data_IF_556576365800
#
_entry.id   IF_556576365800
#
_cell.length_a   1.000
_cell.length_b   1.000
_cell.length_c   1.000
_cell.angle_alpha   90.00
_cell.angle_beta   90.00
_cell.angle_gamma   90.00
#
_symmetry.space_group_name_H-M   'P 1'
#
loop_
_entity.id
_entity.type
_entity.pdbx_description
1 polymer ?
#
# COMPACT_ATOMS: atom_id res chain seq x y z
N UNK A 1 -14.66 -11.90 -2.00
CA UNK A 1 -15.60 -12.48 -0.89
C UNK A 1 -14.35 -14.05 -0.48
N UNK A 2 -14.35 -14.16 0.73
CA UNK A 2 -13.70 -14.97 1.75
C UNK A 2 -15.08 -15.81 2.80
N UNK A 3 -14.55 -17.13 2.66
CA UNK A 3 -15.52 -17.99 3.00
C UNK A 3 -14.63 -18.29 4.31
N UNK A 4 -15.36 -19.27 5.09
CA UNK A 4 -14.30 -20.22 6.12
C UNK A 4 -15.85 -20.71 6.68
N UNK A 5 -14.81 -22.19 7.61
CA UNK A 5 -16.16 -23.34 8.01
C UNK A 5 -15.80 -22.77 10.19
N UNK A 6 -15.15 -21.89 10.13
CA UNK A 6 -15.05 -21.79 11.41
C UNK A 6 -15.97 -21.24 11.98
N UNK A 7 -16.28 -21.66 13.27
CA UNK A 7 -17.53 -21.17 13.95
C UNK A 7 -17.92 -20.12 14.97
N UNK A 8 -17.61 -18.73 14.11
CA UNK A 8 -17.17 -17.52 15.05
C UNK A 8 -18.79 -16.80 14.60
N UNK A 9 -19.27 -15.98 15.76
CA UNK A 9 -20.44 -15.02 15.72
C UNK A 9 -19.76 -14.35 14.65
N UNK A 10 -21.14 -13.67 13.66
CA UNK A 10 -21.52 -12.52 13.05
C UNK A 10 -20.82 -11.27 14.03
N UNK A 11 -20.71 -10.87 15.08
CA UNK A 11 -20.13 -9.59 15.44
C UNK A 11 -18.50 -9.45 15.88
N UNK A 12 -18.24 -11.21 15.93
CA UNK A 12 -16.78 -11.08 16.19
C UNK A 12 -15.95 -11.10 14.58
N UNK A 13 -17.02 -11.47 13.57
CA UNK A 13 -16.17 -11.61 12.08
C UNK A 13 -15.98 -10.22 11.70
N UNK A 14 -17.07 -9.99 11.94
CA UNK A 14 -17.00 -7.51 11.48
C UNK A 14 -16.29 -7.27 11.83
N UNK A 15 -15.72 -7.65 13.44
CA UNK A 15 -14.49 -6.67 13.99
C UNK A 15 -13.80 -7.22 13.57
N UNK A 16 -12.90 -8.52 12.76
CA UNK A 16 -12.46 -8.86 12.15
C UNK A 16 -11.67 -8.22 11.09
N UNK A 17 -13.02 -8.44 10.19
CA UNK A 17 -13.04 -7.53 9.11
C UNK A 17 -12.56 -6.02 9.32
N UNK A 18 -13.02 -5.69 10.28
CA UNK A 18 -12.85 -3.90 10.17
C UNK A 18 -11.42 -3.73 10.86
N UNK A 19 -11.04 -4.48 10.81
CA UNK A 19 -9.52 -4.58 11.84
C UNK A 19 -8.43 -4.62 10.49
N UNK A 20 -8.54 -5.62 9.69
CA UNK A 20 -7.67 -5.73 8.86
C UNK A 20 -7.89 -5.26 7.22
N UNK A 21 -9.17 -4.53 7.01
CA UNK A 21 -9.16 -3.84 6.17
C UNK A 21 -8.51 -2.56 5.82
N UNK A 22 -8.06 -2.24 7.03
CA UNK A 22 -7.47 -0.83 6.91
C UNK A 22 -6.09 -0.67 6.48
N UNK A 23 -5.41 -1.71 6.70
CA UNK A 23 -4.20 -2.12 6.05
C UNK A 23 -3.92 -3.16 5.27
N UNK A 24 -5.29 -3.30 4.39
CA UNK A 24 -5.21 -4.16 2.91
C UNK A 24 -5.78 -3.78 2.12
N UNK A 25 -7.45 -3.99 2.15
CA UNK A 25 -7.86 -2.96 0.51
C UNK A 25 -8.43 -1.98 1.12
N UNK A 26 -8.39 -0.72 2.38
CA UNK A 26 -7.84 0.44 2.10
C UNK A 26 -6.35 0.73 2.47
N UNK A 27 -5.45 0.03 2.01
CA UNK A 27 -4.29 0.59 1.64
C UNK A 27 -3.55 0.36 0.02
N UNK A 28 -4.70 0.11 -0.56
CA UNK A 28 -4.57 0.03 -1.80
C UNK A 28 -5.59 1.19 -3.09
N UNK A 29 -4.36 1.75 -3.61
CA UNK A 29 -5.24 2.52 -4.76
C UNK A 29 -4.40 2.71 -5.85
N UNK A 30 -5.58 2.43 -7.49
CA UNK A 30 -5.15 2.35 -8.47
C UNK A 30 -5.07 3.75 -8.92
N UNK A 31 -5.73 4.53 -8.71
CA UNK A 31 -5.59 6.31 -9.81
C UNK A 31 -6.29 7.27 -8.75
N UNK A 32 -6.52 7.18 -7.47
CA UNK A 32 -6.95 8.03 -6.31
C UNK A 32 -8.25 8.11 -6.28
N UNK A 33 -8.95 7.23 -7.24
CA UNK A 33 -10.83 7.53 -6.77
C UNK A 33 -11.24 6.08 -6.06
N UNK A 34 -12.54 5.96 -5.50
CA UNK A 34 -13.20 5.11 -4.81
C UNK A 34 -14.04 4.48 -5.78
N UNK A 35 -14.14 2.97 -5.63
CA UNK A 35 -15.13 2.35 -6.65
C UNK A 35 -16.08 2.74 -5.52
N UNK A 36 -17.63 2.71 -6.30
CA UNK A 36 -18.79 3.01 -5.98
C UNK A 36 -19.39 1.54 -5.39
N UNK A 37 -18.88 0.38 -6.31
CA UNK A 37 -20.09 -0.99 -6.21
C UNK A 37 -18.68 -2.17 -5.52
N UNK A 38 -17.60 -1.77 -5.43
CA UNK A 38 -16.53 -2.71 -4.74
C UNK A 38 -17.40 -3.04 -3.06
N UNK A 39 -16.85 -3.99 -2.90
CA UNK A 39 -17.41 -4.63 -1.54
C UNK A 39 -15.86 -5.70 -1.00
N UNK A 40 -15.80 -5.83 -0.10
CA UNK A 40 -15.21 -6.73 0.64
C UNK A 40 -15.72 -7.69 1.68
N UNK A 41 -16.41 -8.53 1.65
CA UNK A 41 -17.55 -10.07 2.57
C UNK A 41 -16.80 -11.00 2.89
N UNK A 42 -16.84 -11.57 4.16
CA UNK A 42 -16.57 -12.26 4.97
C UNK A 42 -17.82 -13.21 5.37
N UNK A 43 -17.46 -14.35 5.21
CA UNK A 43 -18.45 -15.56 5.56
C UNK A 43 -18.00 -16.63 6.56
N UNK A 44 -18.85 -17.00 7.60
CA UNK A 44 -18.40 -18.26 8.45
C UNK A 44 -19.64 -19.26 7.83
N UNK A 45 -19.55 -20.17 7.81
CA UNK A 45 -20.78 -21.10 7.34
C UNK A 45 -20.68 -22.40 9.01
N UNK A 46 -19.89 -21.84 10.17
CA UNK A 46 -19.64 -23.14 11.79
C UNK A 46 -20.10 -24.42 11.60
N UNK A 47 -18.99 -25.21 10.06
CA UNK A 47 -19.04 -26.32 9.78
C UNK A 47 -17.32 -27.13 10.20
N UNK A 48 -16.58 -26.19 11.24
CA UNK A 48 -15.63 -26.55 11.67
C UNK A 48 -15.08 -27.35 12.67
N UNK A 49 -16.34 -27.51 13.51
CA UNK A 49 -16.77 -28.65 14.88
C UNK A 49 -15.87 -27.97 16.24
N UNK A 50 -15.49 -26.59 15.87
CA UNK A 50 -15.05 -25.88 17.29
C UNK A 50 -16.12 -25.21 18.18
N UNK A 51 -15.88 -24.86 19.27
CA UNK A 51 -17.07 -24.24 20.01
C UNK A 51 -16.87 -22.50 19.59
N UNK A 52 -18.11 -22.67 19.47
CA UNK A 52 -18.65 -20.61 18.78
C UNK A 52 -17.53 -19.91 19.64
N UNK A 53 -17.09 -19.00 18.52
CA UNK A 53 -16.34 -18.20 19.51
C UNK A 53 -16.92 -16.83 19.60
N UNK A 54 -17.44 -16.30 20.64
CA UNK A 54 -18.12 -15.36 21.25
C UNK A 54 -17.37 -14.17 21.85
N UNK A 55 -16.02 -14.27 21.65
CA UNK A 55 -14.97 -12.83 22.49
C UNK A 55 -14.31 -12.55 21.23
N UNK A 56 -13.84 -11.82 20.98
CA UNK A 56 -12.95 -10.86 20.50
C UNK A 56 -11.74 -11.08 21.24
N UNK A 57 -11.99 -11.31 22.65
CA UNK A 57 -10.21 -11.82 23.30
C UNK A 57 -9.83 -13.12 23.46
N UNK A 58 -11.11 -13.75 22.84
CA UNK A 58 -10.47 -15.25 22.63
C UNK A 58 -9.26 -15.51 21.91
N UNK A 59 -8.29 -16.02 22.74
CA UNK A 59 -6.66 -16.46 22.19
C UNK A 59 -6.53 -17.14 21.10
N UNK A 60 -7.60 -18.27 20.77
CA UNK A 60 -7.81 -18.55 19.36
C UNK A 60 -7.63 -18.03 18.50
N UNK A 61 -8.41 -16.25 18.55
CA UNK A 61 -8.74 -15.61 17.71
C UNK A 61 -7.46 -15.17 17.03
N UNK A 62 -6.54 -15.25 17.69
CA UNK A 62 -4.62 -14.55 17.17
C UNK A 62 -4.36 -15.12 15.73
N UNK A 63 -4.54 -16.18 16.07
CA UNK A 63 -3.99 -17.03 14.69
C UNK A 63 -4.77 -16.81 13.85
N UNK A 64 -6.11 -16.82 13.76
CA UNK A 64 -7.24 -16.55 12.79
C UNK A 64 -7.31 -15.51 11.96
N UNK A 65 -7.06 -14.61 13.25
CA UNK A 65 -6.88 -12.70 12.61
C UNK A 65 -6.26 -12.90 11.65
N UNK A 66 -4.50 -13.19 12.32
CA UNK A 66 -3.40 -13.33 11.32
C UNK A 66 -3.65 -13.90 10.12
N UNK A 67 -3.90 -15.06 10.31
CA UNK A 67 -4.53 -15.79 8.26
C UNK A 67 -5.58 -14.74 7.39
N UNK A 68 -6.70 -14.25 8.57
CA UNK A 68 -7.55 -13.38 7.82
C UNK A 68 -6.89 -12.26 7.16
N UNK A 69 -5.70 -11.78 7.93
CA UNK A 69 -4.60 -10.10 7.49
C UNK A 69 -4.22 -11.15 6.24
N UNK A 70 -3.57 -12.06 6.20
CA UNK A 70 -2.79 -12.64 4.97
C UNK A 70 -3.33 -12.59 3.56
N UNK A 71 -4.80 -13.35 4.27
CA UNK A 71 -5.48 -14.06 3.03
C UNK A 71 -6.23 -12.26 2.05
N UNK A 72 -6.15 -11.59 3.08
CA UNK A 72 -6.78 -9.85 2.47
C UNK A 72 -5.71 -9.41 2.16
N UNK A 73 -4.71 -9.10 2.73
CA UNK A 73 -3.46 -8.56 2.02
C UNK A 73 -3.20 -8.93 0.51
N UNK A 74 -3.17 -10.48 0.14
CA UNK A 74 -2.44 -11.11 -0.52
C UNK A 74 -3.61 -10.31 -1.83
N UNK A 75 -5.06 -11.06 -1.73
CA UNK A 75 -6.05 -10.38 -2.49
C UNK A 75 -6.10 -9.16 -2.92
N UNK A 76 -5.48 -7.70 -1.97
CA UNK A 76 -5.86 -6.64 -1.94
C UNK A 76 -4.38 -6.07 -2.67
N UNK A 77 -3.35 -6.61 -2.86
CA UNK A 77 -2.23 -6.77 -4.12
C UNK A 77 -2.53 -7.38 -4.81
N UNK A 78 -3.23 -7.71 -5.18
CA UNK A 78 -3.62 -8.62 -6.63
C UNK A 78 -4.49 -7.51 -7.70
N UNK A 79 -5.51 -7.38 -6.62
CA UNK A 79 -5.87 -6.14 -7.08
C UNK A 79 -5.55 -4.89 -7.46
N UNK A 80 -4.26 -4.51 -6.73
CA UNK A 80 -3.66 -3.49 -7.66
C UNK A 80 -2.47 -3.69 -8.53
N UNK A 81 -1.94 -4.96 -8.83
CA UNK A 81 -1.57 -5.48 -9.38
C UNK A 81 -2.18 -5.74 -11.30
N UNK A 82 -3.41 -5.69 -10.67
CA UNK A 82 -4.58 -6.32 -12.07
C UNK A 82 -5.06 -4.64 -12.27
N UNK A 83 -5.02 -3.94 -11.94
CA UNK A 83 -5.43 -2.65 -12.27
C UNK A 83 -4.84 -2.39 -13.84
N UNK A 84 -6.09 -1.45 -14.29
CA UNK A 84 -6.38 -0.98 -15.81
C UNK A 84 -4.74 -0.27 -16.28
N UNK A 85 -4.38 -1.11 -16.83
CA UNK A 85 -2.72 -1.02 -17.96
C UNK A 85 -1.59 -0.63 -17.04
N UNK A 86 -2.04 -1.40 -16.05
CA UNK A 86 -0.75 -1.66 -14.74
C UNK A 86 0.15 -2.74 -15.49
N UNK A 87 1.71 -2.16 -15.55
CA UNK A 87 2.67 -2.94 -15.98
C UNK A 87 4.00 -3.11 -14.93
N UNK A 88 3.58 -2.30 -13.77
CA UNK A 88 4.30 -2.85 -12.48
C UNK A 88 3.70 -2.44 -11.57
N UNK A 89 3.99 -3.19 -10.63
CA UNK A 89 3.60 -2.96 -8.85
C UNK A 89 4.34 -2.18 -7.80
N UNK A 90 3.61 -1.54 -7.19
CA UNK A 90 4.16 -0.48 -6.33
C UNK A 90 4.39 -0.41 -4.88
N UNK A 91 5.09 -0.36 -4.27
CA UNK A 91 5.03 -1.18 -2.62
C UNK A 91 5.94 0.79 -2.07
N UNK A 92 4.47 1.15 -1.44
CA UNK A 92 5.31 2.39 -0.80
C UNK A 92 5.72 2.30 0.48
N UNK A 93 6.49 2.56 1.19
CA UNK A 93 6.10 2.36 3.15
C UNK A 93 6.81 3.70 3.76
N UNK A 94 6.41 4.28 4.28
CA UNK A 94 6.75 5.43 5.22
C UNK A 94 6.46 4.82 6.99
N UNK A 95 7.93 4.89 6.93
CA UNK A 95 8.39 4.42 8.39
C UNK A 95 9.09 5.52 9.98
N UNK A 96 8.94 5.24 10.70
CA UNK A 96 9.45 6.31 12.36
C UNK A 96 8.77 7.58 11.74
N UNK A 97 7.38 8.11 11.73
CA UNK A 97 6.65 9.03 11.25
C UNK A 97 6.14 8.84 12.90
N UNK A 98 5.56 10.56 13.25
CA UNK A 98 5.01 10.59 14.17
C UNK A 98 3.31 10.31 14.38
N UNK A 99 2.93 9.58 13.45
CA UNK A 99 1.23 9.22 13.52
C UNK A 99 1.02 8.40 12.26
N UNK A 100 0.36 7.27 12.78
CA UNK A 100 0.42 6.75 11.50
C UNK A 100 -0.82 7.16 10.49
N UNK A 101 -1.50 8.18 10.46
CA UNK A 101 -2.55 9.19 9.98
C UNK A 101 -1.24 10.08 9.20
N UNK A 102 0.34 10.71 9.47
CA UNK A 102 0.86 11.15 8.48
C UNK A 102 1.82 10.33 7.72
N UNK A 103 2.21 9.03 8.47
CA UNK A 103 2.76 7.70 7.23
C UNK A 103 1.35 7.63 5.99
N UNK A 104 0.22 7.10 6.77
CA UNK A 104 -1.19 7.20 5.45
C UNK A 104 -0.80 7.99 4.57
N UNK A 105 -1.01 9.36 4.99
CA UNK A 105 -1.00 10.52 3.94
C UNK A 105 0.25 10.80 3.08
N UNK A 106 1.25 10.61 3.50
CA UNK A 106 2.45 10.38 2.76
C UNK A 106 2.68 9.23 1.86
N UNK A 107 2.17 8.22 2.29
CA UNK A 107 2.12 6.71 1.12
C UNK A 107 1.25 7.05 0.18
N UNK A 108 -0.43 7.81 0.71
CA UNK A 108 -0.80 8.34 -0.46
C UNK A 108 -0.94 9.39 -1.05
N UNK A 109 -0.06 10.51 -0.93
CA UNK A 109 0.07 11.28 -1.57
C UNK A 109 1.29 10.74 -2.74
N UNK A 110 2.20 10.02 -2.52
CA UNK A 110 3.19 9.53 -3.46
C UNK A 110 2.24 8.37 -4.40
N UNK A 111 1.71 7.64 -4.17
CA UNK A 111 1.25 6.44 -5.07
C UNK A 111 0.08 7.45 -5.97
N UNK A 112 -0.82 8.09 -5.14
CA UNK A 112 -1.74 9.33 -6.18
C UNK A 112 -1.05 10.03 -6.79
N UNK A 113 0.17 10.03 -7.48
CA UNK A 113 1.31 11.18 -7.83
C UNK A 113 0.89 11.03 -9.38
N UNK A 114 0.32 11.46 -10.37
CA UNK A 114 0.47 11.00 -11.50
C UNK A 114 1.94 11.12 -12.28
N UNK A 115 2.57 12.02 -11.84
CA UNK A 115 3.82 12.44 -12.13
C UNK A 115 4.88 11.39 -11.44
N UNK A 116 4.06 10.56 -10.20
CA UNK A 116 5.62 9.88 -9.21
C UNK A 116 4.79 8.61 -10.39
N UNK A 117 3.56 8.33 -10.89
CA UNK A 117 3.50 7.28 -11.61
C UNK A 117 3.52 7.09 -13.02
N UNK A 118 3.64 7.80 -13.85
CA UNK A 118 4.47 8.12 -14.88
C UNK A 118 5.88 7.58 -15.20
N UNK A 119 6.57 8.54 -13.94
CA UNK A 119 8.08 8.41 -13.57
C UNK A 119 8.47 6.21 -14.23
N UNK A 120 7.49 6.07 -12.88
CA UNK A 120 7.47 4.58 -12.23
C UNK A 120 7.02 3.72 -14.19
N UNK A 121 5.81 4.41 -14.77
CA UNK A 121 5.82 3.60 -15.93
C UNK A 121 7.43 3.99 -17.01
N UNK A 122 7.91 4.88 -17.02
CA UNK A 122 8.99 5.38 -18.10
C UNK A 122 10.38 4.53 -17.62
N UNK A 123 10.41 4.24 -16.16
CA UNK A 123 11.38 3.25 -15.96
C UNK A 123 12.52 4.91 -15.03
N UNK A 124 11.76 5.61 -14.81
CA UNK A 124 12.66 6.50 -14.47
C UNK A 124 13.18 7.00 -12.77
N UNK A 125 13.76 6.74 -12.19
CA UNK A 125 14.26 6.71 -10.88
C UNK A 125 14.14 8.50 -10.37
N UNK A 126 13.05 8.89 -10.85
CA UNK A 126 12.61 10.40 -10.55
C UNK A 126 12.37 10.64 -9.25
N UNK A 127 13.42 10.96 -8.13
CA UNK A 127 13.16 10.87 -6.99
C UNK A 127 12.55 12.10 -6.59
N UNK A 128 13.28 12.77 -7.35
CA UNK A 128 12.43 14.97 -7.50
C UNK A 128 10.88 14.61 -7.27
N UNK A 129 9.98 13.81 -8.03
CA UNK A 129 8.95 13.88 -7.93
C UNK A 129 8.36 12.98 -6.94
N UNK A 130 8.67 12.31 -6.05
CA UNK A 130 8.84 11.73 -5.08
C UNK A 130 8.94 12.90 -3.99
N UNK A 131 9.91 13.75 -3.87
CA UNK A 131 10.22 14.55 -2.71
C UNK A 131 8.82 15.49 -2.88
N UNK A 132 8.65 15.87 -3.89
CA UNK A 132 7.49 16.41 -4.71
C UNK A 132 6.05 16.16 -3.94
N UNK A 133 6.22 14.92 -3.91
CA UNK A 133 4.98 14.36 -3.78
C UNK A 133 4.92 14.15 -2.06
N UNK A 134 5.73 14.07 -0.98
CA UNK A 134 5.79 14.29 -0.02
C UNK A 134 5.73 15.23 0.30
N UNK A 135 6.20 16.61 -0.19
CA UNK A 135 5.75 18.05 -0.01
C UNK A 135 4.91 18.23 0.07
N UNK A 136 3.66 17.82 -0.67
CA UNK A 136 2.35 17.96 -1.17
C UNK A 136 1.43 17.41 -0.25
N UNK A 137 1.57 16.13 0.74
CA UNK A 137 1.02 15.79 1.13
C UNK A 137 0.34 16.15 2.72
N UNK A 138 0.54 16.99 2.93
CA UNK A 138 -0.19 17.96 4.00
C UNK A 138 0.36 17.81 5.06
N UNK A 139 1.72 17.17 5.32
CA UNK A 139 2.56 16.59 6.31
C UNK A 139 3.17 17.19 6.67
N UNK A 140 4.24 17.90 7.61
CA UNK A 140 5.03 18.61 8.49
C UNK A 140 6.22 17.15 8.53
N UNK A 141 6.84 17.99 7.56
CA UNK A 141 8.47 16.95 7.14
C UNK A 141 9.72 17.73 7.69
N UNK A 142 10.68 17.40 8.32
CA UNK A 142 11.66 17.81 8.73
C UNK A 142 12.75 17.14 8.12
N UNK A 143 12.83 18.15 6.54
CA UNK A 143 13.61 17.97 5.42
C UNK A 143 15.15 17.24 5.95
N UNK A 144 15.87 17.90 6.95
CA UNK A 144 16.82 16.70 7.53
C UNK A 144 17.03 15.88 8.35
N UNK A 145 16.06 14.95 8.41
CA UNK A 145 15.86 13.79 9.01
C UNK A 145 15.50 13.12 7.80
N UNK A 146 14.42 13.35 6.72
CA UNK A 146 14.10 12.84 5.49
C UNK A 146 15.43 11.75 4.77
N UNK A 147 14.95 10.13 5.01
CA UNK A 147 15.25 9.10 3.70
C UNK A 147 14.77 9.08 3.08
N UNK A 148 14.96 8.69 1.95
CA UNK A 148 14.47 7.98 0.38
C UNK A 148 15.14 6.78 0.24
N UNK A 149 14.65 5.99 -0.51
CA UNK A 149 15.19 4.46 -0.94
C UNK A 149 13.99 3.83 -1.85
N UNK A 150 14.84 3.66 -2.98
CA UNK A 150 14.31 2.81 -4.01
C UNK A 150 15.20 1.38 -4.22
N UNK A 151 14.21 0.00 -3.51
CA UNK A 151 14.39 -1.15 -2.92
C UNK A 151 15.86 -1.08 -2.01
N UNK A 152 16.65 -1.48 -2.15
CA UNK A 152 17.70 -1.22 -1.26
C UNK A 152 19.05 -0.07 -1.35
N UNK A 153 18.33 0.77 -2.64
CA UNK A 153 19.66 1.91 -2.65
C UNK A 153 19.19 2.99 -2.60
N UNK A 154 19.35 3.40 -1.55
CA UNK A 154 19.99 4.79 -0.82
C UNK A 154 19.68 5.80 -1.81
N UNK A 155 18.61 7.28 -1.76
CA UNK A 155 18.47 8.09 -3.19
C UNK A 155 18.88 9.24 -1.52
N UNK A 156 18.29 9.13 -0.64
CA UNK A 156 18.77 10.89 0.37
C UNK A 156 18.57 10.13 1.35
N UNK A 157 19.41 10.47 2.20
CA UNK A 157 19.82 10.16 3.51
C UNK A 157 20.18 11.70 4.31
N UNK A 158 19.55 11.48 5.62
CA UNK A 158 19.26 13.11 6.38
C UNK A 158 19.30 14.31 5.30
N UNK A 159 18.28 14.02 4.16
CA UNK A 159 18.29 15.08 3.40
C UNK A 159 19.02 15.82 2.48
N UNK A 160 19.73 15.17 2.71
CA UNK A 160 20.87 15.03 1.91
C UNK A 160 21.15 13.76 0.22
N UNK A 161 21.55 13.95 -1.01
CA UNK A 161 21.88 13.07 -1.86
C UNK A 161 22.71 12.19 -1.26
N UNK A 162 22.81 11.02 -0.82
CA UNK A 162 23.70 10.17 -0.49
C UNK A 162 24.85 9.80 -1.43
N UNK A 163 26.46 9.54 -0.91
CA UNK A 163 27.20 9.48 -1.29
C UNK A 163 27.62 8.63 -2.68
N UNK A 164 26.85 7.43 -2.11
CA UNK A 164 26.60 6.36 -3.10
C UNK A 164 25.43 6.03 -4.24
N UNK A 165 24.95 7.43 -4.32
CA UNK A 165 23.78 7.55 -5.31
C UNK A 165 24.70 6.99 -6.68
N UNK A 166 23.70 6.70 -6.92
CA UNK A 166 24.00 6.00 -8.63
C UNK A 166 22.73 5.84 -9.41
N UNK A 167 22.82 6.50 -10.83
CA UNK A 167 21.57 6.54 -11.29
C UNK A 167 21.90 5.16 -12.18
N UNK A 168 22.33 4.83 -12.49
CA UNK A 168 22.92 3.51 -13.60
C UNK A 168 22.14 2.39 -12.67
N UNK A 169 22.45 2.16 -11.60
CA UNK A 169 21.99 1.43 -10.41
C UNK A 169 20.10 1.35 -10.56
N UNK A 170 19.86 2.48 -9.88
CA UNK A 170 18.56 2.82 -9.77
C UNK A 170 17.61 2.57 -11.00
N UNK A 171 18.05 3.33 -12.42
CA UNK A 171 17.87 3.06 -13.68
C UNK A 171 17.44 1.48 -13.64
N UNK A 172 18.44 0.50 -13.81
CA UNK A 172 18.56 -0.50 -14.08
C UNK A 172 17.43 -1.30 -12.88
N UNK A 173 17.31 -0.87 -11.36
CA UNK A 173 16.32 -1.27 -11.04
C UNK A 173 14.64 -1.30 -10.82
N UNK A 174 14.76 0.06 -11.44
CA UNK A 174 13.59 0.44 -12.26
C UNK A 174 12.85 -0.45 -13.34
N UNK A 175 13.55 -1.32 -13.99
CA UNK A 175 13.05 -2.52 -14.85
C UNK A 175 12.24 -3.66 -14.29
N UNK A 176 12.66 -3.92 -13.19
CA UNK A 176 11.22 -4.95 -12.21
C UNK A 176 10.14 -4.16 -12.43
N UNK A 177 9.47 -5.21 -12.35
CA UNK A 177 7.90 -5.93 -12.16
C UNK A 177 7.61 -4.84 -10.88
N UNK A 178 8.43 -5.33 -9.72
CA UNK A 178 8.27 -5.39 -8.34
C UNK A 178 8.74 -3.95 -8.09
N UNK A 179 8.31 -2.74 -7.83
CA UNK A 179 9.31 -1.09 -7.38
C UNK A 179 8.80 -0.93 -5.91
N UNK A 180 9.85 -0.93 -5.00
CA UNK A 180 9.94 -0.56 -3.40
C UNK A 180 10.29 0.57 -3.20
N UNK A 181 9.24 1.81 -2.72
CA UNK A 181 10.07 3.01 -2.34
C UNK A 181 9.72 3.16 -0.65
N UNK A 182 10.77 3.61 -0.18
CA UNK A 182 10.79 3.85 1.45
C UNK A 182 11.10 5.14 1.54
N UNK A 183 9.95 5.57 2.56
CA UNK A 183 10.66 6.99 3.05
C UNK A 183 10.82 6.97 4.57
N UNK A 184 11.53 7.01 4.90
CA UNK A 184 11.85 7.23 6.40
C UNK A 184 11.97 8.69 7.02
N UNK A 185 10.85 9.15 8.26
CA UNK A 185 10.81 10.70 8.17
C UNK A 185 11.58 10.76 9.79
N UNK A 186 12.07 9.42 10.36
CA UNK A 186 12.98 9.66 11.94
C UNK A 186 12.72 10.68 12.64
N UNK A 187 11.10 10.26 12.66
CA UNK A 187 10.56 11.35 13.40
C UNK A 187 9.85 10.67 14.75
N UNK A 188 9.89 9.54 14.80
CA UNK A 188 8.78 8.65 15.36
C UNK A 188 8.99 6.89 15.49
N UNK A 189 8.14 6.21 15.41
CA UNK A 189 7.77 4.92 15.69
C UNK A 189 6.69 4.34 14.67
N UNK A 190 5.75 4.93 14.38
CA UNK A 190 4.52 4.81 12.94
C UNK A 190 4.89 4.64 12.07
N UNK A 191 4.21 3.49 11.08
CA UNK A 191 4.62 3.40 9.98
C UNK A 191 3.26 2.94 9.25
N UNK A 192 3.36 3.23 7.87
CA UNK A 192 2.24 2.84 6.75
C UNK A 192 2.46 1.92 5.82
N UNK A 193 1.98 1.02 4.95
CA UNK A 193 1.97 0.92 3.97
C UNK A 193 1.32 0.94 2.66
N UNK A 194 1.30 1.60 1.57
CA UNK A 194 0.47 1.47 0.91
C UNK A 194 1.04 0.75 -0.64
N UNK A 195 -0.37 0.26 -1.40
CA UNK A 195 0.07 -0.50 -2.76
C UNK A 195 -0.73 0.21 -3.69
N UNK A 196 -0.22 0.16 -4.87
CA UNK A 196 0.06 0.90 -6.09
C UNK A 196 0.55 0.59 -7.46
N UNK A 197 -0.06 1.09 -8.37
CA UNK A 197 0.45 0.62 -9.51
C UNK A 197 1.01 1.61 -10.93
N UNK A 198 1.99 1.46 -11.61
CA UNK A 198 2.01 2.39 -12.50
C UNK A 198 0.92 3.48 -13.38
N UNK A 199 1.29 4.33 -14.16
CA UNK A 199 0.29 4.92 -14.96
C UNK A 199 0.74 4.82 -16.50
N UNK A 200 0.39 4.09 -16.85
CA UNK A 200 0.71 3.75 -18.35
C UNK A 200 -0.57 4.20 -19.63
N UNK A 201 0.42 4.49 -20.73
CA UNK A 201 -0.59 4.96 -21.76
C UNK A 201 -1.88 4.13 -22.08
N UNK A 202 -1.89 2.73 -21.82
CA UNK A 202 -2.94 1.92 -21.42
C UNK A 202 -4.12 2.23 -20.84
N UNK A 203 -3.91 3.02 -19.60
CA UNK A 203 -4.79 3.08 -18.60
C UNK A 203 -5.47 3.96 -19.15
N UNK A 204 -4.81 5.03 -19.94
CA UNK A 204 -6.22 6.37 -20.49
C UNK A 204 -6.36 6.02 -22.04
N UNK A 205 -5.97 4.31 -22.58
CA UNK A 205 -7.19 4.05 -23.65
C UNK A 205 -8.16 3.27 -23.45
N UNK A 206 -7.96 2.74 -22.25
CA UNK A 206 -9.03 1.85 -21.67
C UNK A 206 -10.03 2.89 -21.07
N UNK A 207 -9.69 3.75 -20.17
CA UNK A 207 -11.12 4.84 -19.84
C UNK A 207 -11.38 5.40 -20.34
N UNK A 208 -10.38 6.10 -21.72
CA UNK A 208 -11.46 7.28 -22.17
C UNK A 208 -11.95 6.65 -23.76
N UNK A 209 -12.15 5.06 -23.72
CA UNK A 209 -13.32 4.22 -23.98
C UNK A 209 -14.60 3.62 -23.72
N UNK A 210 -14.33 3.86 -22.09
CA UNK A 210 -15.16 3.87 -21.34
C UNK A 210 -16.70 4.08 -21.33
N UNK A 211 -17.45 3.58 -22.22
CA UNK A 211 -18.91 4.52 -22.01
C UNK A 211 -19.83 3.81 -21.48
N UNK A 212 -20.13 4.28 -20.26
CA UNK A 212 -21.14 3.86 -19.12
C UNK A 212 -22.62 3.89 -19.86
#
# INVERSE_FOLDING_TARGET
FIFTDANISSSILKQILNLNIKTTFNAITCDGDTSTNDMVSIFSTGKANNKEIKSFKDPKLKQFISSVHQVMLNLAKRVASDGEGATKFVTIKCINSKTEKDAKNICFSIANSPLVKTAIFGEDPNWGRIAMAIGKSGVTVKQEKLSILMGSNMILKDGKLDKNYNEIILSDYMKNENIEITIDLSIGSKKFTAYTMDLSKEYIEINSDYRS
#
